data_IF_068822095124
#
_entry.id   IF_068822095124
#
_cell.length_a   1.000
_cell.length_b   1.000
_cell.length_c   1.000
_cell.angle_alpha   90.00
_cell.angle_beta   90.00
_cell.angle_gamma   90.00
#
_symmetry.space_group_name_H-M   'P 1'
#
loop_
_entity.id
_entity.type
_entity.pdbx_description
1 polymer ?
#
# COMPACT_ATOMS: atom_id res chain seq x y z
N UNK A 1 -19.40 -2.98 -15.47
CA UNK A 1 -19.56 -3.30 -14.17
C UNK A 1 -18.51 -3.74 -14.02
N UNK A 2 -18.09 -3.41 -12.75
CA UNK A 2 -16.52 -3.86 -12.34
C UNK A 2 -16.72 -5.13 -11.41
N UNK A 3 -15.55 -6.10 -12.63
CA UNK A 3 -15.81 -7.61 -12.37
C UNK A 3 -15.99 -8.24 -11.17
N UNK A 4 -16.44 -8.96 -10.06
CA UNK A 4 -16.46 -9.42 -8.72
C UNK A 4 -14.55 -9.89 -8.44
N UNK A 5 -14.10 -10.23 -8.83
CA UNK A 5 -12.59 -10.52 -8.67
C UNK A 5 -11.60 -9.01 -8.51
N UNK A 6 -11.80 -8.09 -9.15
CA UNK A 6 -11.26 -6.95 -8.96
C UNK A 6 -12.24 -6.20 -8.29
N UNK A 7 -13.12 -6.16 -7.38
CA UNK A 7 -13.52 -5.95 -6.47
C UNK A 7 -12.96 -6.37 -4.88
N UNK A 8 -12.60 -7.70 -5.15
CA UNK A 8 -12.34 -8.62 -4.02
C UNK A 8 -10.92 -8.18 -3.77
N UNK A 9 -10.21 -8.11 -4.94
CA UNK A 9 -8.40 -7.66 -4.83
C UNK A 9 -8.26 -5.81 -4.35
N UNK A 10 -9.25 -5.54 -5.00
CA UNK A 10 -8.83 -3.63 -3.87
C UNK A 10 -9.16 -4.15 -2.76
N UNK A 11 -10.33 -5.28 -2.69
CA UNK A 11 -10.69 -5.01 -0.74
C UNK A 11 -9.60 -5.36 -0.08
N UNK A 12 -8.78 -7.12 -0.37
CA UNK A 12 -7.87 -7.25 -0.05
C UNK A 12 -6.89 -6.11 0.19
N UNK A 13 -6.25 -5.56 -0.65
CA UNK A 13 -5.31 -4.08 -0.67
C UNK A 13 -5.93 -3.42 0.74
N UNK A 14 -7.33 -3.03 0.47
CA UNK A 14 -7.42 -2.11 1.88
C UNK A 14 -7.35 -3.22 2.92
N UNK A 15 -7.58 -4.32 3.21
CA UNK A 15 -7.45 -4.97 4.58
C UNK A 15 -5.63 -5.47 5.03
N UNK A 16 -4.98 -5.21 3.71
CA UNK A 16 -3.97 -5.24 3.86
C UNK A 16 -3.28 -3.86 4.64
N UNK A 17 -3.64 -3.11 4.21
CA UNK A 17 -2.96 -1.69 4.75
C UNK A 17 -3.42 -1.71 5.90
N UNK A 18 -4.44 -2.02 6.27
CA UNK A 18 -5.31 -1.64 7.92
C UNK A 18 -4.56 -2.37 8.46
N UNK A 19 -3.53 -3.72 8.06
CA UNK A 19 -3.75 -4.59 8.93
C UNK A 19 -2.48 -4.40 10.06
N UNK A 20 -3.20 -4.43 11.74
CA UNK A 20 -2.68 -3.83 12.95
C UNK A 20 -1.48 -4.04 12.71
N UNK A 21 -0.69 -5.05 12.39
CA UNK A 21 0.82 -5.65 12.82
C UNK A 21 1.72 -5.08 11.60
N UNK A 22 1.02 -4.63 10.47
CA UNK A 22 1.94 -3.98 9.51
C UNK A 22 1.78 -2.13 9.99
N UNK A 23 0.44 -1.47 10.10
CA UNK A 23 0.52 -0.35 10.82
C UNK A 23 1.39 -0.14 11.93
N UNK A 24 1.79 -0.92 13.07
CA UNK A 24 2.12 -0.88 13.95
C UNK A 24 3.98 -1.36 13.54
N UNK A 25 4.10 -1.57 12.70
CA UNK A 25 5.44 -1.80 12.04
C UNK A 25 6.31 -0.18 10.99
N UNK A 26 4.79 0.47 10.51
CA UNK A 26 5.16 1.67 9.51
C UNK A 26 5.07 2.75 10.78
N UNK A 27 4.35 2.83 11.96
CA UNK A 27 4.66 3.53 13.49
C UNK A 27 5.45 3.54 14.15
N UNK A 28 6.50 2.33 14.26
CA UNK A 28 7.39 1.80 15.26
C UNK A 28 8.97 2.59 14.29
N UNK A 29 9.08 2.42 13.26
CA UNK A 29 9.79 2.87 11.98
C UNK A 29 9.88 4.33 11.75
N UNK A 30 9.28 5.71 12.12
CA UNK A 30 9.42 6.42 11.84
C UNK A 30 10.23 7.42 11.84
N UNK A 31 11.35 7.18 12.08
CA UNK A 31 12.47 7.40 12.04
C UNK A 31 13.47 7.40 10.78
N UNK A 32 13.34 6.21 9.87
CA UNK A 32 13.15 5.75 8.68
C UNK A 32 12.85 6.30 7.65
N UNK A 33 11.43 6.13 7.99
CA UNK A 33 10.19 6.20 6.69
C UNK A 33 9.72 7.68 6.77
N UNK A 34 9.38 7.61 4.98
CA UNK A 34 8.89 9.22 4.91
C UNK A 34 7.42 8.77 5.31
N UNK A 35 7.13 9.83 6.74
CA UNK A 35 5.77 9.89 7.40
C UNK A 35 4.84 10.54 6.80
N UNK A 36 5.33 11.37 5.41
CA UNK A 36 3.89 12.55 4.63
C UNK A 36 3.62 11.37 4.05
N UNK A 37 4.43 10.74 3.13
CA UNK A 37 3.89 9.46 1.88
C UNK A 37 3.06 8.70 2.32
N UNK A 38 3.09 8.24 4.04
CA UNK A 38 2.48 7.14 4.32
C UNK A 38 1.31 7.48 4.26
N UNK A 39 1.03 9.13 5.33
CA UNK A 39 -0.13 9.81 5.04
C UNK A 39 -0.97 9.96 4.08
N UNK A 40 -0.02 10.19 2.87
CA UNK A 40 -1.00 10.68 1.38
C UNK A 40 -1.68 9.26 1.16
N UNK A 41 -0.29 8.11 1.40
CA UNK A 41 -1.21 6.34 0.99
C UNK A 41 -2.48 6.10 1.74
N UNK A 42 -2.33 6.51 3.17
CA UNK A 42 -3.66 6.63 3.61
C UNK A 42 -4.78 7.10 3.44
N UNK A 43 -4.88 8.07 2.95
CA UNK A 43 -5.80 9.03 2.11
C UNK A 43 -5.95 8.40 0.91
N UNK A 44 -5.05 8.08 -0.15
CA UNK A 44 -5.63 7.40 -0.91
C UNK A 44 -6.09 5.95 -1.04
N UNK A 45 -5.66 4.91 -0.47
CA UNK A 45 -6.19 3.75 -0.33
C UNK A 45 -7.68 3.59 0.36
N UNK A 46 -7.89 4.75 0.63
CA UNK A 46 -9.10 4.34 1.66
C UNK A 46 -10.39 5.49 -0.04
N UNK A 47 -9.62 6.06 -0.85
CA UNK A 47 -10.42 6.55 -1.78
C UNK A 47 -10.55 5.17 -2.91
N UNK A 48 -10.00 4.28 -2.69
CA UNK A 48 -10.02 3.33 -4.24
C UNK A 48 -11.58 2.57 -4.49
N UNK A 49 -11.64 2.94 -4.93
CA UNK A 49 -12.87 2.04 -5.85
C UNK A 49 -12.83 1.30 -6.96
N UNK A 50 -11.62 1.57 -7.78
CA UNK A 50 -11.24 1.45 -8.43
C UNK A 50 -11.39 0.09 -9.12
N UNK A 51 -11.45 0.14 -10.45
CA UNK A 51 -12.01 -1.19 -11.24
C UNK A 51 -10.92 -1.65 -12.05
N UNK A 52 -9.55 -1.24 -11.24
CA UNK A 52 -8.33 -1.97 -12.23
C UNK A 52 -7.50 -2.82 -11.61
N UNK A 53 -7.92 -4.65 -11.31
CA UNK A 53 -7.49 -5.28 -10.82
C UNK A 53 -6.22 -5.13 -11.16
N UNK A 54 -5.40 -5.40 -12.69
CA UNK A 54 -3.82 -5.03 -12.26
C UNK A 54 -3.40 -4.34 -11.55
N UNK A 55 -3.42 -3.02 -11.52
CA UNK A 55 -3.08 -2.21 -10.56
C UNK A 55 -2.95 -2.33 -9.22
N UNK A 56 -4.25 -3.01 -8.69
CA UNK A 56 -4.57 -3.35 -7.48
C UNK A 56 -3.99 -4.79 -6.64
N UNK A 57 -3.38 -5.47 -8.03
CA UNK A 57 -2.93 -6.50 -7.64
C UNK A 57 -1.02 -6.08 -7.44
N UNK A 58 -0.73 -5.38 -8.21
CA UNK A 58 0.75 -4.91 -8.50
C UNK A 58 0.70 -4.18 -6.94
N UNK A 59 0.02 -3.17 -6.75
CA UNK A 59 -0.27 -2.59 -5.39
C UNK A 59 0.02 -3.66 -4.20
N UNK A 60 -0.67 -4.85 -4.06
CA UNK A 60 -0.63 -5.86 -3.05
C UNK A 60 1.19 -5.75 -3.00
N UNK A 61 1.29 -6.58 -4.48
CA UNK A 61 2.63 -7.39 -3.78
C UNK A 61 4.02 -6.18 -3.37
N UNK A 62 3.81 -5.07 -3.96
CA UNK A 62 4.72 -4.10 -2.86
C UNK A 62 4.34 -3.53 -1.90
N UNK A 63 3.16 -4.05 -1.39
CA UNK A 63 3.01 -3.94 -0.16
C UNK A 63 3.30 -5.16 0.79
N UNK A 64 3.76 -6.28 0.02
CA UNK A 64 4.21 -7.14 0.81
C UNK A 64 5.67 -7.29 0.92
N UNK A 65 6.39 -6.59 -0.08
CA UNK A 65 7.93 -6.08 -0.37
C UNK A 65 8.03 -5.52 1.04
N UNK A 66 7.62 -4.29 1.30
CA UNK A 66 7.16 -3.37 2.33
C UNK A 66 7.34 -4.14 3.28
N UNK A 67 6.41 -4.76 3.85
CA UNK A 67 6.04 -5.72 5.15
C UNK A 67 7.21 -6.86 5.49
N UNK A 68 8.00 -7.14 4.27
CA UNK A 68 8.77 -8.01 4.87
C UNK A 68 9.82 -7.43 5.08
N UNK A 69 10.62 -6.08 4.46
CA UNK A 69 11.59 -5.38 4.47
C UNK A 69 11.22 -4.63 5.95
N UNK A 70 10.28 -4.22 6.36
CA UNK A 70 9.74 -3.75 7.51
C UNK A 70 10.15 -4.41 8.82
N UNK A 71 10.17 -5.79 8.54
CA UNK A 71 10.19 -6.72 9.29
C UNK A 71 11.46 -7.50 9.77
N UNK A 72 12.28 -7.07 8.62
CA UNK A 72 13.98 -7.60 8.32
C UNK A 72 14.60 -6.26 8.81
N UNK A 73 14.03 -5.05 9.26
CA UNK A 73 14.26 -3.73 9.21
C UNK A 73 15.53 -3.33 8.00
N UNK A 74 15.35 -4.11 6.94
CA UNK A 74 15.99 -3.07 5.98
C UNK A 74 14.70 -1.84 5.05
N UNK A 75 15.64 -0.87 5.10
CA UNK A 75 14.66 0.34 4.60
C UNK A 75 15.00 0.97 3.44
N UNK A 76 16.18 0.36 2.83
CA UNK A 76 16.53 1.49 1.26
C UNK A 76 15.35 0.94 0.25
N UNK A 77 14.71 0.34 -0.11
CA UNK A 77 13.85 0.39 -0.93
C UNK A 77 12.22 1.38 -0.78
N UNK A 78 11.88 0.83 0.54
CA UNK A 78 10.55 0.90 1.42
C UNK A 78 10.12 2.02 0.75
N UNK A 79 10.42 3.85 0.79
CA UNK A 79 10.27 4.47 0.01
C UNK A 79 9.83 4.80 -1.00
N UNK A 80 10.74 4.02 -2.00
CA UNK A 80 10.53 3.39 -3.30
C UNK A 80 9.17 3.13 -3.61
N UNK A 81 9.21 1.98 -2.92
CA UNK A 81 7.90 1.02 -3.05
C UNK A 81 6.64 2.01 -2.31
N UNK A 82 7.09 3.11 -1.64
CA UNK A 82 5.00 3.64 -1.23
C UNK A 82 5.30 4.91 -2.43
N UNK A 83 6.66 5.27 -2.98
CA UNK A 83 6.83 6.23 -4.24
C UNK A 83 5.57 5.78 -5.27
N UNK A 84 6.07 4.06 -5.69
CA UNK A 84 5.42 3.55 -6.42
C UNK A 84 3.72 3.35 -6.48
N UNK A 85 3.74 2.82 -5.45
CA UNK A 85 2.35 2.83 -4.68
C UNK A 85 1.28 3.87 -5.43
N UNK A 86 1.65 5.11 -4.54
CA UNK A 86 1.59 6.52 -4.05
C UNK A 86 1.40 6.77 -6.29
N UNK A 87 2.13 6.40 -7.09
CA UNK A 87 1.94 6.92 -8.71
C UNK A 87 1.14 6.09 -9.02
N UNK A 88 0.88 4.96 -9.16
CA UNK A 88 -0.14 3.30 -9.07
C UNK A 88 -1.59 4.18 -9.19
N UNK A 89 -1.81 4.57 -7.59
CA UNK A 89 -3.00 5.03 -6.97
C UNK A 89 -3.57 6.13 -7.98
N UNK A 90 -2.33 7.39 -8.17
CA UNK A 90 -2.75 8.54 -8.60
C UNK A 90 -3.35 8.48 -9.87
N UNK A 91 -3.01 7.69 -10.56
CA UNK A 91 -3.49 7.31 -12.26
C UNK A 91 -4.87 6.78 -12.03
N UNK A 92 -5.29 6.37 -10.97
CA UNK A 92 -6.58 5.98 -10.70
C UNK A 92 -7.83 6.66 -10.11
N UNK A 93 -7.18 7.98 -8.91
CA UNK A 93 -8.06 8.61 -8.56
C UNK A 93 -8.45 9.98 -9.30
#
# INVERSE_FOLDING_TARGET
MCDVNTQDICKQMHVYWKNEHFQTLLKNNKGNLDQKLISEMDSLIRKIESSNFVVCQQNIVLLNYIYDDLQKGDFSEINQFLQEIKKNMSNLA
#
